data_IF_659859279467
#
_entry.id   IF_659859279467
#
_cell.length_a   1.000
_cell.length_b   1.000
_cell.length_c   1.000
_cell.angle_alpha   90.00
_cell.angle_beta   90.00
_cell.angle_gamma   90.00
#
_symmetry.space_group_name_H-M   'P 1'
#
loop_
_entity.id
_entity.type
_entity.pdbx_description
1 polymer ?
#
# COMPACT_ATOMS: atom_id res chain seq x y z
N UNK A 1 -48.61 -24.06 33.54
CA UNK A 1 -47.90 -22.71 32.95
C UNK A 1 -47.15 -22.61 31.24
N UNK A 2 -47.89 -22.23 30.80
CA UNK A 2 -46.93 -22.30 29.29
C UNK A 2 -46.36 -21.68 28.99
N UNK A 3 -44.92 -21.76 29.25
CA UNK A 3 -43.83 -21.40 28.74
C UNK A 3 -43.88 -20.80 26.93
N UNK A 4 -43.65 -19.92 26.15
CA UNK A 4 -43.77 -19.13 25.24
C UNK A 4 -42.20 -18.55 24.82
N UNK A 5 -41.44 -19.45 24.44
CA UNK A 5 -40.32 -19.35 23.82
C UNK A 5 -39.87 -18.62 22.84
N UNK A 6 -40.56 -17.72 22.47
CA UNK A 6 -39.93 -17.08 21.01
C UNK A 6 -38.64 -16.46 21.20
N UNK A 7 -38.17 -17.77 20.71
CA UNK A 7 -36.19 -17.14 20.30
C UNK A 7 -36.85 -15.93 19.09
N UNK A 8 -35.60 -14.91 19.75
CA UNK A 8 -35.38 -14.18 18.37
C UNK A 8 -33.92 -14.66 18.31
N UNK A 9 -34.01 -14.80 16.86
CA UNK A 9 -32.76 -14.96 16.50
C UNK A 9 -32.17 -14.07 15.69
N UNK A 10 -30.94 -13.55 16.54
CA UNK A 10 -30.14 -12.13 16.53
C UNK A 10 -29.59 -12.30 15.06
N UNK A 11 -30.11 -11.21 13.97
CA UNK A 11 -30.14 -11.30 12.37
C UNK A 11 -28.50 -10.37 12.92
N UNK A 12 -27.01 -11.08 12.71
CA UNK A 12 -25.94 -10.41 12.79
C UNK A 12 -25.97 -10.07 11.32
N UNK A 13 -25.59 -8.70 11.34
CA UNK A 13 -25.37 -7.56 9.77
C UNK A 13 -23.81 -7.85 10.39
N UNK A 14 -23.18 -9.22 9.02
CA UNK A 14 -21.76 -8.70 8.70
C UNK A 14 -21.64 -7.81 8.50
N UNK A 15 -21.28 -6.93 8.94
CA UNK A 15 -20.63 -6.06 8.33
C UNK A 15 -19.48 -6.05 7.14
N UNK A 16 -19.39 -5.70 6.07
CA UNK A 16 -18.20 -5.97 5.07
C UNK A 16 -17.30 -5.03 5.43
N UNK A 17 -15.95 -6.08 5.88
CA UNK A 17 -14.85 -5.38 6.04
C UNK A 17 -14.59 -4.91 4.22
N UNK A 18 -14.38 -3.40 4.11
CA UNK A 18 -13.60 -3.09 3.89
C UNK A 18 -12.51 -3.41 3.15
N UNK A 19 -11.80 -4.24 2.10
CA UNK A 19 -10.65 -4.99 1.93
C UNK A 19 -10.03 -3.94 1.80
N UNK A 20 -9.09 -3.51 3.07
CA UNK A 20 -7.67 -2.83 3.25
C UNK A 20 -6.81 -3.11 1.67
N UNK A 21 -6.87 -1.86 1.35
CA UNK A 21 -5.61 -1.92 0.26
C UNK A 21 -4.49 -1.49 0.41
N UNK A 22 -4.05 -2.37 1.16
CA UNK A 22 -2.73 -2.09 1.61
C UNK A 22 -1.67 -2.76 0.57
N UNK A 23 -0.49 -2.03 0.18
CA UNK A 23 0.09 -2.32 -0.60
C UNK A 23 -0.08 -2.13 -1.79
N UNK A 24 -1.71 -1.15 -1.76
CA UNK A 24 -2.19 -0.48 -3.11
C UNK A 24 -1.59 0.46 -3.63
N UNK A 25 -2.09 1.27 -4.92
CA UNK A 25 -1.86 2.30 -5.34
C UNK A 25 -2.26 3.61 -5.06
N UNK A 26 -1.72 4.51 -4.50
CA UNK A 26 -2.81 5.76 -4.10
C UNK A 26 -3.89 6.41 -4.82
N UNK A 27 -4.95 6.56 -4.18
CA UNK A 27 -5.80 7.68 -5.20
C UNK A 27 -5.39 8.49 -6.15
N UNK A 28 -4.55 9.01 -6.20
CA UNK A 28 -3.47 9.69 -7.16
C UNK A 28 -1.98 9.84 -6.57
N UNK A 29 -1.05 9.97 -7.68
CA UNK A 29 0.22 9.97 -7.46
C UNK A 29 0.61 8.67 -7.93
N UNK A 30 1.80 8.53 -7.96
CA UNK A 30 2.78 7.34 -8.10
C UNK A 30 3.16 6.59 -7.02
N UNK A 31 2.62 6.35 -5.88
CA UNK A 31 3.02 6.22 -4.43
C UNK A 31 2.33 4.74 -4.33
N UNK A 32 2.43 4.13 -3.18
CA UNK A 32 2.18 3.31 -2.42
C UNK A 32 1.27 3.18 -1.06
N UNK A 33 -0.14 2.58 -0.79
CA UNK A 33 -0.44 2.76 0.77
C UNK A 33 0.38 1.65 1.68
N UNK A 34 0.86 2.90 2.58
CA UNK A 34 1.57 1.82 3.55
C UNK A 34 1.12 2.25 4.94
N UNK A 35 1.78 1.96 5.87
CA UNK A 35 1.68 2.32 7.47
C UNK A 35 3.18 3.37 7.37
N UNK A 36 2.68 4.66 7.91
CA UNK A 36 3.61 6.14 7.69
C UNK A 36 4.98 5.37 9.06
N UNK A 37 5.08 4.33 9.41
CA UNK A 37 6.19 3.59 9.98
C UNK A 37 7.14 2.93 8.88
N UNK A 38 6.11 2.21 8.01
CA UNK A 38 7.20 1.68 6.74
C UNK A 38 7.53 2.53 5.99
N UNK A 39 6.83 3.55 5.64
CA UNK A 39 7.05 4.58 4.91
C UNK A 39 8.38 5.49 5.61
N UNK A 40 7.97 5.66 6.58
CA UNK A 40 9.69 6.70 7.47
C UNK A 40 10.88 5.67 7.16
N UNK A 41 10.16 4.59 7.46
CA UNK A 41 11.55 3.30 8.13
C UNK A 41 12.47 3.43 6.43
N UNK A 42 11.44 2.92 5.16
CA UNK A 42 12.15 3.14 3.79
C UNK A 42 12.46 4.25 3.29
N UNK A 43 12.85 5.32 4.32
CA UNK A 43 13.32 6.83 4.05
C UNK A 43 12.03 7.43 2.82
N UNK A 44 10.99 7.29 2.60
CA UNK A 44 10.24 7.83 1.93
C UNK A 44 9.28 9.06 2.76
N UNK A 45 8.79 9.95 1.88
CA UNK A 45 7.68 10.75 2.04
C UNK A 45 6.28 10.21 2.13
N UNK A 46 5.20 11.04 2.86
CA UNK A 46 3.81 10.74 2.89
C UNK A 46 2.90 11.64 2.75
N UNK A 47 1.54 11.15 2.22
CA UNK A 47 1.20 12.23 2.11
C UNK A 47 -0.58 11.33 2.68
N UNK A 48 -1.27 12.59 3.29
CA UNK A 48 -2.51 12.28 3.78
C UNK A 48 -3.57 11.61 3.37
N UNK A 49 -5.07 11.21 3.50
CA UNK A 49 -6.03 11.16 2.09
C UNK A 49 -6.04 10.84 1.18
N UNK A 50 -5.02 9.97 0.96
CA UNK A 50 -4.80 9.29 -0.56
C UNK A 50 -5.04 7.71 -0.46
N UNK A 51 -5.04 7.27 0.71
CA UNK A 51 -5.55 5.69 1.20
C UNK A 51 -7.17 5.52 1.67
N UNK A 52 -7.75 5.74 0.62
CA UNK A 52 -9.30 6.01 1.80
C UNK A 52 -9.79 4.71 1.94
N UNK A 53 -8.97 3.78 1.67
CA UNK A 53 -10.04 1.94 1.98
C UNK A 53 -9.18 1.76 2.95
N UNK A 54 -8.42 2.61 3.61
CA UNK A 54 -7.16 2.09 4.73
C UNK A 54 -7.60 2.84 5.92
N UNK A 55 -6.61 2.19 6.56
CA UNK A 55 -6.92 2.67 8.02
C UNK A 55 -5.71 4.36 8.46
N UNK A 56 -6.80 4.82 8.80
CA UNK A 56 -6.24 6.27 9.33
C UNK A 56 -3.90 5.99 9.46
N UNK A 57 -3.41 5.17 9.82
CA UNK A 57 -1.83 5.32 9.74
C UNK A 57 -1.22 4.48 8.83
N UNK A 58 -2.55 4.19 7.99
CA UNK A 58 -1.61 4.17 6.33
C UNK A 58 -2.04 5.32 5.32
N UNK A 59 -1.19 5.59 4.91
CA UNK A 59 -0.70 6.75 3.85
C UNK A 59 -0.08 6.55 2.72
N UNK A 60 -0.06 7.12 1.32
CA UNK A 60 0.28 7.43 0.04
C UNK A 60 1.63 7.56 0.56
N UNK A 61 2.62 6.50 0.63
CA UNK A 61 4.58 6.75 0.87
C UNK A 61 4.85 7.17 -0.64
N UNK A 62 5.58 7.60 -0.76
CA UNK A 62 6.60 8.04 -2.31
C UNK A 62 7.69 8.31 -1.98
N UNK A 63 8.40 7.46 -2.73
CA UNK A 63 10.30 7.02 -2.82
C UNK A 63 10.55 7.47 -4.34
N UNK A 64 10.73 8.33 -4.40
CA UNK A 64 11.46 9.06 -5.52
C UNK A 64 13.17 8.41 -6.03
N UNK A 65 13.56 8.37 -4.58
CA UNK A 65 14.98 7.58 -4.98
C UNK A 65 15.13 6.03 -4.42
N UNK A 66 15.96 5.64 -4.70
CA UNK A 66 16.32 4.06 -4.81
C UNK A 66 18.33 3.97 -5.64
N UNK A 67 18.40 2.87 -4.45
CA UNK A 67 19.99 2.89 -5.29
C UNK A 67 19.80 0.85 -5.33
N UNK A 68 20.09 0.86 -6.67
CA UNK A 68 20.16 -0.45 -7.11
C UNK A 68 21.22 -1.05 -6.78
N UNK A 69 21.38 -2.52 -6.52
CA UNK A 69 22.46 -3.63 -5.84
C UNK A 69 23.90 -3.21 -6.88
N UNK A 70 24.00 -2.85 -7.93
CA UNK A 70 24.71 -2.31 -9.29
C UNK A 70 24.99 -1.15 -8.74
N UNK A 71 24.44 0.00 -7.95
CA UNK A 71 24.96 1.02 -7.69
C UNK A 71 24.01 2.08 -8.43
N UNK A 72 23.04 1.43 -9.46
CA UNK A 72 22.47 2.04 -10.53
C UNK A 72 21.10 3.29 -9.33
N UNK A 73 21.04 4.12 -9.78
CA UNK A 73 19.82 5.53 -9.02
C UNK A 73 18.50 5.09 -9.72
N UNK A 74 17.51 4.63 -9.26
CA UNK A 74 16.00 4.54 -9.71
C UNK A 74 15.16 4.99 -8.94
N UNK A 75 13.96 4.74 -9.19
CA UNK A 75 12.84 5.71 -8.27
C UNK A 75 11.73 4.92 -8.37
N UNK A 76 11.28 4.21 -6.89
CA UNK A 76 10.42 3.65 -6.51
C UNK A 76 8.75 3.51 -7.41
N UNK A 77 8.45 2.44 -7.90
CA UNK A 77 6.82 2.95 -8.80
C UNK A 77 6.53 1.48 -8.45
N UNK A 78 5.20 1.36 -9.07
CA UNK A 78 4.40 -0.10 -9.73
C UNK A 78 5.75 -0.93 -10.59
N UNK A 79 5.66 -1.99 -10.68
CA UNK A 79 6.32 -2.80 -11.68
C UNK A 79 5.39 -2.46 -13.08
N UNK A 80 4.18 -2.75 -13.34
CA UNK A 80 3.57 -1.96 -14.31
C UNK A 80 4.00 -0.89 -14.60
N UNK A 81 4.41 0.06 -14.09
CA UNK A 81 4.78 1.30 -14.70
C UNK A 81 6.76 1.87 -14.95
N UNK A 82 7.08 0.30 -14.62
CA UNK A 82 8.25 0.62 -14.96
C UNK A 82 9.07 0.34 -16.44
N UNK A 83 9.65 0.93 -17.26
CA UNK A 83 10.36 0.93 -18.22
C UNK A 83 11.50 0.16 -18.70
N UNK A 84 12.00 -0.11 -17.29
CA UNK A 84 13.77 0.02 -16.66
C UNK A 84 13.50 -1.54 -16.39
N UNK A 85 14.94 -1.89 -15.51
CA UNK A 85 15.20 -2.85 -14.92
C UNK A 85 14.67 -2.88 -13.28
N UNK A 86 13.80 -3.77 -12.76
CA UNK A 86 13.36 -3.45 -11.50
C UNK A 86 14.25 -4.43 -10.42
N UNK A 87 13.97 -3.99 -9.45
CA UNK A 87 15.34 -4.47 -7.87
C UNK A 87 13.68 -4.54 -6.79
N UNK A 88 13.34 -5.83 -6.12
CA UNK A 88 12.82 -5.92 -4.99
C UNK A 88 13.34 -5.56 -3.76
N UNK A 89 12.32 -5.21 -2.70
CA UNK A 89 13.28 -4.74 -1.56
C UNK A 89 13.91 -3.30 -1.22
N UNK A 90 14.09 -2.67 -2.05
CA UNK A 90 14.57 -1.49 -1.59
C UNK A 90 13.52 0.03 -1.39
N UNK A 91 12.12 -0.69 -1.55
CA UNK A 91 11.60 0.46 -1.79
C UNK A 91 10.12 -0.40 -0.76
N UNK A 92 9.16 0.42 -0.29
CA UNK A 92 8.55 0.44 1.18
C UNK A 92 7.33 -0.15 0.14
N UNK A 93 5.95 -1.43 0.71
CA UNK A 93 5.46 -1.91 0.65
C UNK A 93 5.48 -3.11 0.19
N UNK A 94 4.89 -3.80 -1.10
CA UNK A 94 3.92 -5.16 -1.72
C UNK A 94 5.34 -5.82 -2.85
N UNK A 95 5.09 -6.91 -2.89
CA UNK A 95 6.14 -6.99 -4.16
C UNK A 95 6.12 -6.42 -5.37
N UNK A 96 4.86 -5.93 -5.68
CA UNK A 96 4.81 -4.96 -6.88
C UNK A 96 5.07 -3.19 -7.17
N UNK A 97 5.71 -2.57 -5.79
CA UNK A 97 6.09 -1.46 -5.93
C UNK A 97 7.23 -1.55 -5.43
N UNK A 98 8.14 -1.51 -6.71
CA UNK A 98 9.71 -1.90 -7.07
C UNK A 98 10.82 -0.52 -7.49
N UNK A 99 12.13 -0.78 -7.07
CA UNK A 99 12.70 0.31 -7.44
C UNK A 99 13.04 -0.06 -9.19
N UNK A 100 12.77 1.23 -9.62
CA UNK A 100 12.94 1.04 -10.87
C UNK A 100 14.34 1.69 -11.50
N UNK A 101 14.89 1.17 -12.14
CA UNK A 101 15.99 1.87 -12.98
C UNK A 101 15.60 2.00 -14.13
N UNK A 102 15.84 2.95 -14.70
CA UNK A 102 15.42 3.59 -16.21
C UNK A 102 16.83 3.22 -16.84
N UNK A 103 17.12 2.86 -18.05
CA UNK A 103 18.17 2.80 -18.54
C UNK A 103 18.52 4.39 -19.31
N UNK A 104 19.74 4.64 -18.96
CA UNK A 104 20.41 6.22 -19.01
C UNK A 104 19.93 6.02 -20.68
N UNK A 105 18.85 6.99 -21.30
CA UNK A 105 18.77 6.91 -22.81
C UNK A 105 20.10 7.66 -23.46
#
# INVERSE_FOLDING_TARGET
>A
MRFNFKSVLPLVLSIPAALAAINGRCSSGNGVCVTVNDCTKAGGSYVSGKCPNDPNNVKCCNKTRCVAPNGAVGSCMFTSSCSGTTYSGLCPGGSNFKCCVSSPT
#
